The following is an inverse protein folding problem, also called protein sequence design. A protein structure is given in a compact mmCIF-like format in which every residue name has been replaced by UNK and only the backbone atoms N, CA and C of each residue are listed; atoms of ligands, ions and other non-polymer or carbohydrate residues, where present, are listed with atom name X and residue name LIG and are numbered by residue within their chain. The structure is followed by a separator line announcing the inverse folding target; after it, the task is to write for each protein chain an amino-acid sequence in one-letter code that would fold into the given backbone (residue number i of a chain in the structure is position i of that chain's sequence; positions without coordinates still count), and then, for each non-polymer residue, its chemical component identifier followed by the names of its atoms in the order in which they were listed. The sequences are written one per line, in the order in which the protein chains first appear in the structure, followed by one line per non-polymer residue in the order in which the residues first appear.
data_IF_500761157292
#
_entry.id   IF_500761157292
#
_cell.length_a   1.000
_cell.length_b   1.000
_cell.length_c   1.000
_cell.angle_alpha   90.00
_cell.angle_beta   90.00
_cell.angle_gamma   90.00
#
_symmetry.space_group_name_H-M   'P 1'
#
loop_
_entity.id
_entity.type
_entity.pdbx_description
1 polymer ?
#
# COMPACT_ATOMS: atom_id res chain seq x y z
N UNK A 1 2.35 3.11 6.69
CA UNK A 1 0.06 2.87 7.11
C UNK A 1 -0.30 1.85 5.59
N UNK A 2 -1.26 1.63 5.40
CA UNK A 2 -1.79 0.30 4.73
C UNK A 2 -3.43 0.31 5.11
N UNK A 3 -3.90 -0.10 3.94
CA UNK A 3 -5.06 -0.63 4.11
C UNK A 3 -5.08 -1.75 2.80
N UNK A 4 -6.16 -2.80 3.05
CA UNK A 4 -6.72 -3.80 1.95
C UNK A 4 -7.33 -2.76 0.86
N UNK A 5 -6.90 -3.63 -0.35
CA UNK A 5 -7.65 -3.36 -1.78
C UNK A 5 -8.37 -4.17 -1.98
N UNK A 6 -9.40 -3.83 -2.94
CA UNK A 6 -10.17 -5.02 -3.38
C UNK A 6 -11.60 -4.35 -4.02
N UNK A 7 -12.23 -5.29 -3.97
CA UNK A 7 -13.34 -4.46 -4.94
C UNK A 7 -14.11 -3.11 -4.21
N UNK A 8 -13.71 -3.36 -2.42
CA UNK A 8 -13.43 -0.91 -2.16
C UNK A 8 -12.86 -0.81 -2.13
N UNK A 9 -12.27 0.41 -2.29
CA UNK A 9 -10.91 1.21 -1.91
C UNK A 9 -10.45 0.84 -0.37
N UNK A 10 -11.24 0.89 -0.07
CA UNK A 10 -10.82 0.63 1.87
C UNK A 10 -11.43 -0.70 1.94
N UNK A 11 -10.81 -1.90 1.69
CA UNK A 11 -11.85 -3.09 1.48
C UNK A 11 -11.50 -3.57 2.71
N UNK A 12 -12.48 -4.85 3.54
CA UNK A 12 -12.68 -5.31 4.20
C UNK A 12 -11.39 -6.41 4.34
N UNK A 13 -10.61 -6.05 5.87
CA UNK A 13 -9.70 -6.96 6.38
C UNK A 13 -9.65 -6.79 7.71
N UNK A 14 -9.53 -8.52 8.37
CA UNK A 14 -8.95 -8.33 10.00
C UNK A 14 -7.46 -7.86 10.02
N UNK A 15 -7.34 -6.71 10.53
CA UNK A 15 -5.72 -5.68 10.69
C UNK A 15 -5.04 -6.71 11.78
N UNK A 16 -5.98 -7.27 12.82
CA UNK A 16 -4.52 -8.30 13.84
C UNK A 16 -4.39 -9.57 13.28
N UNK A 17 -4.95 -10.02 12.05
CA UNK A 17 -4.78 -11.41 11.70
C UNK A 17 -3.62 -11.17 10.71
N UNK A 18 -2.35 -12.10 11.01
CA UNK A 18 -1.44 -12.38 10.10
C UNK A 18 -1.53 -11.92 8.45
N UNK A 19 -1.31 -11.42 7.52
CA UNK A 19 -0.92 -11.18 6.37
C UNK A 19 -0.98 -12.48 5.67
N UNK A 20 -1.60 -12.77 4.31
CA UNK A 20 -1.42 -14.09 3.73
C UNK A 20 -1.26 -14.15 2.45
N UNK A 21 -0.98 -15.02 1.65
CA UNK A 21 -0.68 -14.83 0.18
C UNK A 21 -2.28 -14.31 -0.27
N UNK A 22 -2.10 -13.93 -1.70
CA UNK A 22 -3.08 -12.73 -2.71
C UNK A 22 -3.57 -11.81 -1.99
N UNK A 23 -3.77 -11.81 -0.57
CA UNK A 23 -4.28 -10.64 0.01
C UNK A 23 -3.16 -9.44 -0.94
N UNK A 24 -4.36 -8.31 -1.19
CA UNK A 24 -3.82 -6.99 -1.73
C UNK A 24 -3.82 -5.80 -0.83
N UNK A 25 -2.70 -5.23 -1.01
CA UNK A 25 -2.72 -4.18 0.53
C UNK A 25 -1.92 -2.44 -0.29
N UNK A 26 -2.65 -1.71 0.11
CA UNK A 26 -1.78 -0.30 -0.24
C UNK A 26 -0.54 -0.32 0.46
N UNK A 27 0.50 0.68 -0.01
CA UNK A 27 2.11 1.02 0.65
C UNK A 27 2.28 2.61 0.13
N UNK A 28 1.18 3.40 1.41
CA UNK A 28 1.18 4.74 1.38
C UNK A 28 2.15 5.56 2.12
N UNK A 29 3.69 5.77 2.57
CA UNK A 29 4.13 6.85 3.40
C UNK A 29 4.15 7.70 2.76
N UNK A 30 3.95 8.47 3.71
CA UNK A 30 3.56 10.22 3.08
C UNK A 30 4.86 11.25 4.53
N UNK A 31 4.89 12.35 3.88
CA UNK A 31 5.82 13.31 4.51
C UNK A 31 4.86 14.47 4.85
N UNK A 32 4.11 15.19 5.72
CA UNK A 32 3.08 16.75 5.75
C UNK A 32 4.31 17.36 6.62
N UNK A 33 4.46 19.28 6.36
CA UNK A 33 5.27 20.04 6.87
C UNK A 33 4.53 20.75 6.66
N UNK A 34 3.41 21.38 7.50
CA UNK A 34 2.41 22.45 7.51
C UNK A 34 2.86 23.81 7.34
N UNK A 35 4.14 24.64 8.08
CA UNK A 35 4.45 25.36 7.97
C UNK A 35 5.18 25.77 6.64
N UNK A 36 5.82 24.80 6.11
CA UNK A 36 6.13 24.91 4.99
C UNK A 36 5.38 24.53 3.68
N UNK A 37 4.27 24.21 4.10
CA UNK A 37 2.86 24.04 3.15
C UNK A 37 3.23 23.15 2.27
N UNK A 38 3.87 22.18 2.61
CA UNK A 38 4.47 21.01 1.63
C UNK A 38 4.14 19.84 2.13
N UNK A 39 3.79 18.45 1.09
CA UNK A 39 3.45 17.13 1.74
C UNK A 39 3.54 16.84 0.29
N UNK A 40 3.86 15.40 0.77
CA UNK A 40 4.24 14.08 -0.21
C UNK A 40 3.55 13.15 0.14
N UNK A 41 3.10 12.01 -0.48
CA UNK A 41 2.75 10.46 -0.43
C UNK A 41 3.39 9.68 -1.43
N UNK A 42 4.22 8.98 -1.64
CA UNK A 42 4.03 7.87 -2.41
C UNK A 42 3.26 6.38 -2.00
N UNK A 43 2.56 5.98 -2.94
CA UNK A 43 1.51 5.22 -2.61
C UNK A 43 1.50 3.96 -3.51
N UNK A 44 2.14 2.51 -3.67
CA UNK A 44 1.62 1.21 -4.19
C UNK A 44 0.39 0.19 -3.56
N UNK A 45 0.50 -0.30 -4.95
CA UNK A 45 -0.80 -1.68 -4.29
C UNK A 45 0.52 -3.08 -4.47
N UNK A 46 0.75 -3.40 -3.87
CA UNK A 46 1.13 -4.90 -3.68
C UNK A 46 0.47 -5.76 -3.13
N UNK A 47 0.54 -6.97 -3.90
CA UNK A 47 -0.09 -8.07 -3.48
C UNK A 47 1.21 -9.34 -2.84
N UNK A 48 0.66 -10.09 -1.90
CA UNK A 48 1.22 -10.72 -0.81
C UNK A 48 1.60 -11.72 -1.55
N UNK A 49 2.65 -12.39 -1.70
CA UNK A 49 3.21 -13.86 -2.33
C UNK A 49 3.32 -14.63 -1.51
N UNK A 50 3.20 -16.19 -1.65
CA UNK A 50 3.62 -17.40 -0.62
C UNK A 50 4.98 -17.03 -0.75
N UNK A 51 5.68 -16.85 -0.67
CA UNK A 51 7.26 -16.26 -0.68
C UNK A 51 7.77 -15.51 -1.53
N UNK A 52 8.62 -14.88 -0.66
CA UNK A 52 9.51 -13.29 -1.31
C UNK A 52 9.23 -12.26 -1.15
N UNK A 53 8.94 -10.99 -1.60
CA UNK A 53 8.43 -10.16 -2.05
C UNK A 53 7.66 -9.90 -2.25
N UNK A 54 6.56 -9.04 -1.50
CA UNK A 54 5.39 -8.54 -2.50
C UNK A 54 5.67 -7.88 -3.39
N UNK A 55 4.51 -8.74 -4.21
CA UNK A 55 4.43 -8.31 -6.17
C UNK A 55 3.93 -7.03 -6.10
N UNK A 56 4.57 -5.55 -6.59
CA UNK A 56 4.01 -4.56 -7.03
C UNK A 56 2.77 -4.46 -8.02
N UNK A 57 2.18 -4.05 -8.28
CA UNK A 57 0.88 -4.10 -9.39
C UNK A 57 0.90 -2.37 -9.85
N UNK A 58 1.61 -1.77 -9.31
CA UNK A 58 2.11 -0.58 -9.94
C UNK A 58 3.33 0.12 -9.90
N UNK A 59 4.28 -1.35 -10.50
CA UNK A 59 5.27 -0.89 -11.00
C UNK A 59 6.01 0.06 -12.17
N UNK A 60 5.22 -0.02 -12.66
CA UNK A 60 5.26 0.69 -13.91
C UNK A 60 5.21 2.23 -14.03
N UNK A 61 4.46 2.43 -12.87
CA UNK A 61 4.25 4.13 -12.66
C UNK A 61 5.87 4.71 -12.25
N UNK A 62 6.36 5.66 -12.81
CA UNK A 62 7.72 6.05 -12.73
C UNK A 62 7.76 6.69 -11.45
N UNK A 63 8.89 6.35 -10.33
CA UNK A 63 8.78 7.46 -9.35
C UNK A 63 10.32 7.81 -9.43
N UNK A 64 10.82 7.58 -10.16
CA UNK A 64 12.42 8.55 -10.09
C UNK A 64 12.27 9.64 -11.32
#
# INVERSE_FOLDING_TARGET
TSHHMGLDTHDYGILTEPMQANMVFTVEPGIYIPEERFGIRLEDDVIIQEKGEPFNLMKNIPIE
#
